data_IF_496125921728
#
_entry.id   IF_496125921728
#
_cell.length_a   1.000
_cell.length_b   1.000
_cell.length_c   1.000
_cell.angle_alpha   90.00
_cell.angle_beta   90.00
_cell.angle_gamma   90.00
#
_symmetry.space_group_name_H-M   'P 1'
#
loop_
_entity.id
_entity.type
_entity.pdbx_description
1 polymer ?
#
# COMPACT_ATOMS: atom_id res chain seq x y z
N UNK A 1 11.02 1.01 -20.38
CA UNK A 1 9.81 1.85 -20.49
C UNK A 1 10.15 2.44 -19.52
N UNK A 2 10.16 3.87 -19.68
CA UNK A 2 10.41 4.80 -18.22
C UNK A 2 8.71 4.77 -18.54
N UNK A 3 8.46 5.62 -17.32
CA UNK A 3 6.86 5.83 -16.39
C UNK A 3 6.62 6.86 -17.69
N UNK A 4 5.47 6.25 -18.30
CA UNK A 4 4.81 6.86 -19.39
C UNK A 4 3.35 7.18 -19.24
N UNK A 5 2.80 8.61 -19.45
CA UNK A 5 1.31 8.61 -18.92
C UNK A 5 0.66 7.81 -20.68
N UNK A 6 -0.53 7.17 -20.27
CA UNK A 6 -1.29 6.89 -21.51
C UNK A 6 -2.11 7.92 -21.91
N UNK A 7 -2.30 8.20 -22.96
CA UNK A 7 -3.27 8.97 -23.56
C UNK A 7 -4.99 9.03 -23.36
N UNK A 8 -5.67 9.89 -23.58
CA UNK A 8 -7.09 9.35 -22.92
C UNK A 8 -7.43 8.51 -23.84
N UNK A 9 -7.55 8.16 -25.32
CA UNK A 9 -7.76 6.96 -26.36
C UNK A 9 -7.38 5.78 -26.05
N UNK A 10 -6.06 5.68 -25.24
CA UNK A 10 -5.30 4.58 -24.93
C UNK A 10 -6.14 3.92 -23.30
N UNK A 11 -6.21 4.83 -22.14
CA UNK A 11 -7.01 4.47 -21.23
C UNK A 11 -8.72 4.38 -21.44
N UNK A 12 -9.03 5.08 -22.63
CA UNK A 12 -10.46 4.12 -22.65
C UNK A 12 -10.53 3.28 -22.72
N UNK A 13 -10.07 2.25 -24.20
CA UNK A 13 -9.31 1.77 -24.96
C UNK A 13 -8.92 0.05 -23.97
N UNK A 14 -7.95 0.47 -22.63
CA UNK A 14 -8.40 -0.55 -21.44
C UNK A 14 -9.72 -0.45 -20.90
N UNK A 15 -10.20 0.39 -20.39
CA UNK A 15 -11.59 0.61 -19.55
C UNK A 15 -12.55 -0.29 -20.01
N UNK A 16 -12.65 0.18 -21.76
CA UNK A 16 -13.83 -0.29 -22.54
C UNK A 16 -13.39 -2.03 -22.68
N UNK A 17 -11.74 -2.63 -22.78
CA UNK A 17 -11.74 -3.75 -22.69
C UNK A 17 -11.99 -4.29 -21.19
N UNK A 18 -12.25 -3.68 -20.47
CA UNK A 18 -12.90 -4.17 -18.95
C UNK A 18 -14.21 -4.16 -18.76
N UNK A 19 -14.88 -3.46 -19.81
CA UNK A 19 -16.48 -3.18 -19.90
C UNK A 19 -16.62 -2.38 -18.64
N UNK A 20 -16.26 -1.28 -18.47
CA UNK A 20 -15.72 -0.18 -18.01
C UNK A 20 -16.61 0.57 -19.31
N UNK A 21 -17.71 1.50 -18.64
CA UNK A 21 -18.58 2.47 -19.58
C UNK A 21 -17.57 3.42 -19.91
N UNK A 22 -17.13 3.91 -21.10
CA UNK A 22 -17.12 5.53 -21.54
C UNK A 22 -17.79 5.60 -22.05
N UNK A 23 -17.17 7.40 -22.63
CA UNK A 23 -18.14 7.86 -23.88
C UNK A 23 -17.55 7.48 -25.10
N UNK A 24 -18.47 7.22 -26.16
CA UNK A 24 -18.30 7.15 -27.26
C UNK A 24 -17.14 8.30 -28.53
N UNK A 25 -16.08 7.92 -28.63
CA UNK A 25 -14.96 8.95 -28.72
C UNK A 25 -14.37 8.27 -30.36
N UNK A 26 -13.54 9.15 -30.92
CA UNK A 26 -12.19 9.09 -31.68
C UNK A 26 -11.16 10.22 -31.94
N UNK A 27 -10.26 9.69 -31.79
CA UNK A 27 -8.94 10.86 -32.18
C UNK A 27 -9.15 11.15 -33.90
N UNK A 28 -8.80 12.43 -33.95
CA UNK A 28 -9.05 13.28 -35.13
C UNK A 28 -7.35 14.02 -35.32
N UNK A 29 -7.23 13.76 -36.43
CA UNK A 29 -6.34 15.00 -37.04
C UNK A 29 -6.36 16.23 -37.85
N UNK A 30 -7.60 16.71 -38.37
CA UNK A 30 -8.28 17.50 -38.70
C UNK A 30 -9.93 18.47 -38.93
N UNK A 31 -9.39 19.22 -38.89
CA UNK A 31 -11.23 20.08 -38.74
C UNK A 31 -11.84 19.26 -38.99
N UNK A 32 -11.61 18.63 -40.43
CA UNK A 32 -13.04 17.68 -41.42
C UNK A 32 -12.90 16.55 -41.08
N UNK A 33 -11.95 15.36 -40.31
CA UNK A 33 -12.12 14.15 -39.53
C UNK A 33 -12.65 15.09 -38.34
N UNK A 34 -12.76 15.96 -37.74
CA UNK A 34 -13.87 16.53 -36.35
C UNK A 34 -15.24 16.65 -36.71
N UNK A 35 -15.40 17.16 -37.61
CA UNK A 35 -17.14 17.18 -38.19
C UNK A 35 -17.47 15.73 -38.83
N UNK A 36 -16.40 15.33 -39.25
CA UNK A 36 -17.29 13.80 -39.59
C UNK A 36 -17.39 12.82 -38.65
N UNK A 37 -16.47 12.92 -37.14
CA UNK A 37 -16.28 12.11 -36.56
C UNK A 37 -17.66 12.72 -35.49
N UNK A 38 -17.76 14.21 -35.19
CA UNK A 38 -19.04 14.56 -34.32
C UNK A 38 -20.29 14.46 -35.19
N UNK A 39 -20.47 13.88 -36.38
CA UNK A 39 -21.59 13.68 -36.90
C UNK A 39 -21.64 12.15 -36.98
N UNK A 40 -21.12 11.18 -36.81
CA UNK A 40 -20.64 10.00 -36.10
C UNK A 40 -21.82 9.66 -34.86
N UNK A 41 -20.63 10.47 -33.88
CA UNK A 41 -20.87 9.87 -32.15
C UNK A 41 -22.44 10.92 -32.43
N UNK A 42 -22.49 11.96 -32.80
CA UNK A 42 -24.17 12.63 -32.66
C UNK A 42 -23.56 13.63 -31.52
N UNK A 43 -24.65 14.82 -31.26
CA UNK A 43 -24.13 16.03 -30.81
C UNK A 43 -25.29 16.40 -29.16
N UNK A 44 -24.68 17.24 -28.51
CA UNK A 44 -23.45 17.47 -28.21
C UNK A 44 -22.32 16.62 -28.07
N UNK A 45 -21.37 17.38 -28.11
CA UNK A 45 -19.70 16.57 -28.75
C UNK A 45 -18.98 17.26 -27.54
N UNK A 46 -17.73 16.91 -26.90
CA UNK A 46 -16.99 17.47 -26.01
C UNK A 46 -15.63 17.46 -26.96
N UNK A 47 -14.42 18.08 -27.40
CA UNK A 47 -13.31 17.83 -27.90
C UNK A 47 -12.52 18.57 -26.90
N UNK A 48 -11.09 17.37 -26.77
CA UNK A 48 -10.09 17.75 -26.06
C UNK A 48 -8.65 17.26 -26.96
N UNK A 49 -7.61 17.75 -26.81
CA UNK A 49 -6.44 18.03 -27.44
C UNK A 49 -5.62 16.72 -25.96
N UNK A 50 -5.08 15.85 -27.34
CA UNK A 50 -4.81 14.81 -27.09
C UNK A 50 -2.97 14.85 -26.74
N UNK A 51 -2.19 14.67 -25.65
CA UNK A 51 -1.31 15.17 -25.80
C UNK A 51 -0.71 14.89 -24.35
N UNK A 52 0.54 13.66 -24.37
CA UNK A 52 0.86 13.52 -22.84
C UNK A 52 1.61 14.31 -22.07
N UNK A 53 1.60 15.31 -22.72
CA UNK A 53 2.80 17.18 -22.68
C UNK A 53 1.92 18.07 -21.36
N UNK A 54 0.09 17.92 -21.80
CA UNK A 54 -0.54 18.57 -21.30
C UNK A 54 -1.17 18.21 -20.55
N UNK A 55 -0.91 18.26 -19.19
CA UNK A 55 -1.49 17.68 -18.15
C UNK A 55 -3.18 18.14 -18.22
N UNK A 56 -2.95 19.43 -17.77
CA UNK A 56 -4.32 20.39 -17.49
C UNK A 56 -4.85 20.90 -18.45
N UNK A 57 -5.16 20.04 -19.37
CA UNK A 57 -6.12 20.50 -21.00
C UNK A 57 -6.90 21.94 -20.92
N UNK A 58 -7.52 21.75 -19.95
CA UNK A 58 -8.46 22.98 -19.54
C UNK A 58 -7.70 24.52 -19.38
N UNK A 59 -5.91 24.36 -18.59
CA UNK A 59 -5.28 25.96 -19.14
C UNK A 59 -4.72 26.67 -19.90
N UNK A 60 -4.59 25.51 -20.92
CA UNK A 60 -3.79 25.64 -22.24
C UNK A 60 -5.42 26.33 -23.17
N UNK A 61 -6.51 26.04 -22.54
CA UNK A 61 -7.58 26.18 -23.52
C UNK A 61 -7.90 25.10 -24.83
N UNK A 62 -7.29 24.09 -24.38
CA UNK A 62 -7.25 22.88 -24.92
C UNK A 62 -8.93 21.72 -24.62
N UNK A 63 -9.59 22.49 -24.13
CA UNK A 63 -10.88 21.41 -24.14
C UNK A 63 -12.16 22.51 -24.75
N UNK A 64 -13.27 22.24 -25.62
CA UNK A 64 -14.20 22.67 -25.87
C UNK A 64 -15.33 21.70 -25.36
N UNK A 65 -15.98 22.09 -25.09
CA UNK A 65 -17.40 21.31 -24.31
C UNK A 65 -18.93 21.98 -25.16
N UNK A 66 -20.02 21.30 -25.05
CA UNK A 66 -21.44 21.80 -25.99
C UNK A 66 -21.39 22.29 -27.05
N UNK A 67 -20.12 21.48 -27.90
CA UNK A 67 -19.98 21.73 -29.42
C UNK A 67 -21.28 21.22 -30.30
N UNK A 68 -22.37 22.10 -31.02
CA UNK A 68 -23.43 21.19 -31.90
C UNK A 68 -23.46 22.22 -32.96
N UNK A 69 -23.40 20.83 -33.85
CA UNK A 69 -23.44 20.91 -35.24
C UNK A 69 -21.90 20.92 -36.10
N UNK A 70 -21.64 20.64 -37.12
CA UNK A 70 -20.69 20.44 -37.98
C UNK A 70 -19.86 21.58 -37.97
N UNK A 71 -20.13 23.00 -38.09
CA UNK A 71 -19.41 24.43 -38.18
C UNK A 71 -18.56 24.42 -36.84
N UNK A 72 -19.43 24.00 -35.69
CA UNK A 72 -19.04 24.59 -34.65
C UNK A 72 -17.52 23.27 -34.01
N UNK A 73 -18.15 22.20 -34.81
CA UNK A 73 -16.78 20.76 -34.94
C UNK A 73 -15.58 21.78 -34.83
N UNK A 74 -15.59 22.05 -36.39
CA UNK A 74 -14.29 22.59 -37.27
C UNK A 74 -13.88 23.44 -36.66
N UNK A 75 -14.71 24.31 -36.16
CA UNK A 75 -14.38 25.61 -35.15
C UNK A 75 -13.25 25.47 -34.04
N UNK A 76 -14.10 24.73 -33.31
CA UNK A 76 -13.66 23.98 -32.34
C UNK A 76 -12.37 23.05 -32.07
N UNK A 77 -12.23 22.37 -33.01
CA UNK A 77 -11.38 21.45 -33.64
C UNK A 77 -9.75 22.92 -33.89
N UNK A 78 -10.03 23.73 -34.88
CA UNK A 78 -9.21 24.90 -34.81
C UNK A 78 -8.26 25.70 -33.77
N UNK A 79 -9.81 26.02 -33.30
CA UNK A 79 -9.42 26.94 -31.28
C UNK A 79 -8.61 25.71 -31.16
N UNK A 80 -8.71 24.39 -30.55
CA UNK A 80 -7.94 24.03 -29.74
C UNK A 80 -6.61 23.60 -29.94
N UNK A 81 -6.15 23.69 -31.12
CA UNK A 81 -4.81 23.41 -32.33
C UNK A 81 -4.50 24.47 -32.06
N UNK A 82 -4.98 26.06 -32.12
CA UNK A 82 -4.30 26.99 -31.87
C UNK A 82 -3.74 27.56 -30.66
N UNK A 83 -4.72 27.24 -29.62
CA UNK A 83 -4.53 27.74 -28.02
C UNK A 83 -3.73 26.52 -27.80
N UNK A 84 -3.16 25.33 -28.26
CA UNK A 84 -2.43 24.88 -27.77
C UNK A 84 -1.20 24.94 -28.51
N UNK A 85 -0.73 24.98 -29.87
CA UNK A 85 0.50 25.56 -30.06
C UNK A 85 0.88 26.89 -29.60
N UNK A 86 -0.10 27.77 -29.18
CA UNK A 86 0.29 29.30 -28.63
C UNK A 86 0.76 28.78 -26.95
N UNK A 87 0.19 28.09 -26.21
CA UNK A 87 0.22 28.29 -24.67
C UNK A 87 1.42 27.09 -24.24
N UNK A 88 1.80 26.11 -25.26
CA UNK A 88 2.65 24.80 -25.30
C UNK A 88 3.31 24.45 -26.47
N UNK A 89 4.01 25.20 -27.06
CA UNK A 89 4.69 25.54 -28.16
C UNK A 89 5.36 23.98 -28.38
N UNK A 90 6.20 23.73 -26.74
CA UNK A 90 7.55 22.26 -27.36
C UNK A 90 6.51 20.88 -27.23
N UNK A 91 4.74 21.20 -26.49
CA UNK A 91 4.23 19.79 -26.96
C UNK A 91 4.03 18.93 -27.83
N UNK A 92 4.45 17.67 -27.71
CA UNK A 92 3.81 16.76 -28.99
C UNK A 92 2.16 16.67 -29.14
N UNK A 93 1.39 17.16 -29.81
CA UNK A 93 0.13 16.72 -30.36
C UNK A 93 -0.19 15.58 -31.23
N UNK A 94 -0.91 14.91 -30.60
CA UNK A 94 -0.91 13.27 -31.06
C UNK A 94 -2.34 13.60 -32.12
N UNK A 95 -3.25 14.77 -31.53
CA UNK A 95 -4.59 15.01 -32.13
C UNK A 95 -5.50 15.84 -31.08
N UNK A 96 -6.88 15.35 -31.33
CA UNK A 96 -7.94 16.28 -30.57
C UNK A 96 -9.18 14.61 -30.71
N UNK A 97 -9.16 14.63 -29.61
CA UNK A 97 -10.35 13.30 -28.94
C UNK A 97 -11.96 14.23 -29.04
N UNK A 98 -12.92 13.81 -30.35
CA UNK A 98 -13.88 14.00 -30.09
C UNK A 98 -14.60 13.01 -29.37
N UNK A 99 -15.33 12.98 -28.20
CA UNK A 99 -16.24 12.22 -27.03
C UNK A 99 -17.56 12.80 -27.26
N UNK A 100 -18.55 11.81 -26.85
CA UNK A 100 -19.94 12.51 -26.97
C UNK A 100 -20.17 12.98 -25.49
N UNK A 101 -20.81 13.61 -25.35
CA UNK A 101 -20.79 14.59 -24.03
C UNK A 101 -22.14 14.01 -23.36
N UNK A 102 -21.75 13.31 -22.17
CA UNK A 102 -22.47 12.62 -21.51
C UNK A 102 -23.26 13.43 -20.73
N UNK A 103 -24.85 12.94 -19.94
CA UNK A 103 -25.59 13.75 -19.52
C UNK A 103 -24.52 13.97 -18.40
N UNK A 104 -25.58 15.27 -17.18
CA UNK A 104 -24.82 15.42 -15.81
C UNK A 104 -25.25 14.23 -15.07
N UNK A 105 -24.60 14.18 -13.91
CA UNK A 105 -24.88 12.75 -12.89
C UNK A 105 -24.09 13.38 -11.59
N UNK A 106 -24.39 12.27 -10.55
CA UNK A 106 -23.16 12.98 -9.62
C UNK A 106 -21.81 12.51 -9.79
N UNK A 107 -21.05 12.95 -9.46
CA UNK A 107 -19.60 13.56 -9.46
C UNK A 107 -18.61 12.14 -8.55
N UNK A 108 -17.88 11.20 -8.78
CA UNK A 108 -17.01 10.29 -7.96
C UNK A 108 -16.02 10.10 -8.67
N UNK A 109 -15.12 9.81 -8.08
CA UNK A 109 -13.75 10.00 -8.16
C UNK A 109 -13.07 8.40 -7.83
N UNK A 110 -12.07 7.45 -8.61
CA UNK A 110 -12.03 6.69 -8.46
C UNK A 110 -10.32 6.30 -9.18
N UNK A 111 -9.47 6.25 -7.67
CA UNK A 111 -8.31 6.42 -7.43
C UNK A 111 -7.63 5.36 -7.77
N UNK A 112 -6.52 4.69 -7.86
CA UNK A 112 -5.53 3.72 -7.56
C UNK A 112 -3.95 4.10 -7.59
N UNK A 113 -2.94 4.08 -6.70
CA UNK A 113 -1.61 4.13 -6.73
C UNK A 113 -0.91 3.45 -5.93
N UNK A 114 0.30 2.76 -6.46
CA UNK A 114 1.30 2.03 -5.43
C UNK A 114 2.18 2.92 -4.71
N UNK A 115 1.51 2.57 -3.26
CA UNK A 115 1.96 2.73 -1.87
C UNK A 115 3.22 2.10 -1.39
N UNK A 116 4.51 3.03 -1.18
CA UNK A 116 5.82 2.78 -1.06
C UNK A 116 5.40 1.30 0.26
N UNK A 117 4.98 1.72 1.18
CA UNK A 117 4.50 1.08 2.90
C UNK A 117 3.43 -0.19 2.58
N UNK A 118 2.06 0.20 1.93
CA UNK A 118 1.62 -0.17 1.91
C UNK A 118 0.71 -1.46 0.56
N UNK A 119 1.64 -1.00 -0.42
CA UNK A 119 1.91 -1.18 -1.79
C UNK A 119 0.53 -1.04 -2.17
N UNK A 120 -0.01 -1.76 -3.23
CA UNK A 120 -1.42 -1.08 -4.16
C UNK A 120 -2.65 -1.05 -3.29
N UNK A 121 -3.01 0.62 -3.30
CA UNK A 121 -4.39 0.97 -2.52
C UNK A 121 -4.97 1.72 -3.37
N UNK A 122 -6.14 1.34 -3.63
CA UNK A 122 -7.42 1.97 -3.94
C UNK A 122 -8.08 2.97 -3.44
N UNK A 123 -8.69 3.77 -4.26
CA UNK A 123 -9.01 4.96 -3.42
C UNK A 123 -10.63 5.42 -4.22
N UNK A 124 -11.87 5.96 -3.29
CA UNK A 124 -12.92 6.40 -3.44
C UNK A 124 -12.90 7.55 -2.66
N UNK A 125 -13.48 8.71 -3.57
CA UNK A 125 -14.70 9.42 -3.23
C UNK A 125 -15.52 10.64 -3.91
N UNK A 126 -16.32 11.51 -3.59
CA UNK A 126 -16.83 12.80 -4.34
C UNK A 126 -16.32 12.91 -5.00
N UNK A 127 -16.36 13.30 -6.21
CA UNK A 127 -16.03 13.74 -7.50
C UNK A 127 -16.19 15.65 -7.34
N UNK A 128 -15.69 16.46 -7.99
CA UNK A 128 -15.94 17.73 -8.14
C UNK A 128 -15.39 18.39 -7.82
N UNK A 129 -15.77 20.13 -7.83
CA UNK A 129 -13.98 20.70 -7.66
C UNK A 129 -14.42 21.17 -6.30
N UNK A 130 -15.85 21.17 -5.86
CA UNK A 130 -15.87 21.86 -4.74
C UNK A 130 -15.57 21.00 -3.80
N UNK A 131 -15.57 19.27 -3.19
CA UNK A 131 -15.06 18.35 -3.00
C UNK A 131 -13.71 17.37 -2.92
N UNK A 132 -13.39 18.06 -3.85
CA UNK A 132 -11.51 18.06 -3.98
C UNK A 132 -10.99 18.63 -3.07
N UNK A 133 -11.24 19.58 -2.46
CA UNK A 133 -11.16 20.84 -1.35
C UNK A 133 -11.54 20.20 0.50
N UNK A 134 -12.72 19.05 0.43
CA UNK A 134 -13.10 18.35 1.10
C UNK A 134 -12.69 17.25 1.94
N UNK A 135 -11.70 16.67 0.77
CA UNK A 135 -11.11 15.37 1.20
C UNK A 135 -11.68 14.37 1.60
N UNK A 136 -12.79 14.56 1.20
CA UNK A 136 -14.65 13.17 1.37
C UNK A 136 -13.67 11.72 0.61
N UNK A 137 -12.60 11.08 0.84
CA UNK A 137 -12.37 9.76 0.30
C UNK A 137 -11.87 8.82 1.36
N UNK A 138 -12.33 7.99 0.98
CA UNK A 138 -11.97 6.27 1.66
C UNK A 138 -11.06 5.67 0.87
N UNK A 139 -9.77 5.02 1.70
CA UNK A 139 -9.11 4.34 0.92
C UNK A 139 -8.55 2.63 1.50
N UNK A 140 -8.75 1.86 0.48
CA UNK A 140 -8.58 0.32 0.87
C UNK A 140 -6.88 -0.27 0.02
N UNK A 141 -6.29 -1.41 0.86
CA UNK A 141 -5.42 -1.53 0.56
C UNK A 141 -5.85 -2.86 -0.69
N UNK A 142 -5.25 -3.36 -1.49
CA UNK A 142 -5.28 -4.77 -2.50
C UNK A 142 -5.09 -5.42 -1.83
N UNK A 143 -5.48 -6.56 -1.92
CA UNK A 143 -7.04 -7.06 -3.13
C UNK A 143 -8.03 -6.63 -2.20
N UNK A 144 -9.01 -6.23 -2.99
CA UNK A 144 -10.46 -6.18 -1.91
C UNK A 144 -11.75 -6.91 -2.27
N UNK A 145 -12.94 -7.18 -1.59
CA UNK A 145 -13.53 -7.90 -1.88
C UNK A 145 -14.95 -6.89 -2.29
N UNK A 146 -15.86 -7.45 -2.38
CA UNK A 146 -17.60 -6.68 -3.20
C UNK A 146 -17.99 -5.83 -1.83
N UNK A 147 -18.05 -6.61 -0.29
CA UNK A 147 -18.03 -6.15 0.66
C UNK A 147 -17.42 -5.23 1.48
N UNK A 148 -15.62 -4.54 1.13
CA UNK A 148 -15.31 -4.07 1.60
C UNK A 148 -15.07 -2.87 0.56
N UNK A 149 -15.34 -3.14 -0.89
CA UNK A 149 -15.90 -1.85 -2.16
C UNK A 149 -17.30 -1.16 -1.25
N UNK A 150 -18.12 -1.99 -1.02
CA UNK A 150 -19.78 -1.41 -0.22
C UNK A 150 -19.29 -0.75 0.97
N UNK A 151 -18.73 -1.17 1.91
CA UNK A 151 -17.81 -0.23 3.30
C UNK A 151 -17.50 1.13 2.62
N UNK A 152 -16.44 0.89 1.91
CA UNK A 152 -15.96 1.89 0.81
C UNK A 152 -16.57 3.01 0.34
N UNK A 153 -17.39 2.59 -0.04
CA UNK A 153 -18.74 3.50 -0.46
C UNK A 153 -19.50 4.08 0.36
N UNK A 154 -19.96 3.42 1.49
CA UNK A 154 -20.75 4.11 2.58
C UNK A 154 -19.87 4.98 3.60
N UNK A 155 -18.55 5.22 3.46
CA UNK A 155 -17.83 5.34 4.62
C UNK A 155 -17.63 7.25 4.18
N UNK A 156 -17.86 7.59 3.26
CA UNK A 156 -17.87 8.79 2.91
C UNK A 156 -18.70 9.55 3.06
N UNK A 157 -18.73 10.84 3.71
CA UNK A 157 -20.26 12.05 4.15
C UNK A 157 -21.08 12.10 3.31
N UNK A 158 -20.54 12.09 2.29
CA UNK A 158 -21.50 12.29 0.57
C UNK A 158 -22.16 10.82 0.37
N UNK A 159 -21.78 9.82 1.03
CA UNK A 159 -22.64 8.64 0.52
C UNK A 159 -24.05 9.15 0.70
N UNK A 160 -25.03 10.12 1.23
CA UNK A 160 -26.29 10.60 1.44
C UNK A 160 -26.32 11.24 0.15
N UNK A 161 -25.71 11.37 -1.15
CA UNK A 161 -26.28 11.46 -2.38
C UNK A 161 -26.20 10.53 -3.55
N UNK A 162 -25.55 9.55 -3.23
CA UNK A 162 -25.54 8.17 -3.80
C UNK A 162 -26.65 6.96 -3.22
N UNK A 163 -27.24 7.71 -1.90
CA UNK A 163 -28.21 6.87 -1.73
C UNK A 163 -29.81 7.54 -1.40
N UNK A 164 -29.41 8.88 -2.62
CA UNK A 164 -30.47 9.47 -2.49
C UNK A 164 -30.83 10.88 -1.03
N UNK A 165 -30.77 12.16 -1.88
CA UNK A 165 -31.43 13.02 -0.57
C UNK A 165 -32.55 13.92 -1.28
N UNK A 166 -33.39 14.24 -0.61
CA UNK A 166 -34.80 15.14 -0.43
C UNK A 166 -34.90 15.00 -1.59
N UNK A 167 -35.11 13.72 -2.00
CA UNK A 167 -36.54 12.98 -2.91
C UNK A 167 -36.19 12.83 -4.29
N UNK A 168 -34.71 12.93 -4.10
CA UNK A 168 -33.78 12.65 -5.41
C UNK A 168 -33.76 11.27 -5.36
N UNK A 169 -34.13 10.23 -6.28
CA UNK A 169 -33.72 8.88 -6.11
C UNK A 169 -32.15 8.36 -6.51
N UNK A 170 -32.29 7.27 -5.56
CA UNK A 170 -31.04 6.62 -5.41
C UNK A 170 -29.98 6.72 -6.71
N UNK A 171 -28.52 6.44 -6.67
CA UNK A 171 -27.52 6.47 -7.54
C UNK A 171 -27.50 4.90 -8.00
N UNK A 172 -27.31 4.14 -9.11
CA UNK A 172 -26.37 2.98 -9.51
C UNK A 172 -25.60 2.31 -8.10
N UNK A 173 -25.52 2.10 -6.78
CA UNK A 173 -24.37 2.14 -5.99
C UNK A 173 -23.52 0.38 -6.78
N UNK A 174 -24.45 -0.71 -7.45
CA UNK A 174 -24.18 -1.78 -7.51
C UNK A 174 -23.12 -1.95 -9.23
N UNK A 175 -23.26 -0.58 -10.37
CA UNK A 175 -22.68 -0.08 -11.35
C UNK A 175 -21.66 0.38 -10.51
N UNK A 176 -21.35 0.96 -9.93
CA UNK A 176 -20.54 1.75 -8.98
C UNK A 176 -19.59 0.12 -8.22
N UNK A 177 -19.98 -0.46 -7.94
CA UNK A 177 -19.40 -1.65 -7.03
C UNK A 177 -18.30 -2.29 -8.29
N UNK A 178 -19.31 -2.54 -9.27
CA UNK A 178 -18.98 -3.40 -10.37
C UNK A 178 -17.14 -2.64 -11.09
N UNK A 179 -17.82 -1.41 -11.06
CA UNK A 179 -16.41 -0.74 -11.74
C UNK A 179 -15.48 -0.72 -10.40
N UNK A 180 -15.22 -0.53 -9.48
CA UNK A 180 -14.57 -0.45 -8.30
C UNK A 180 -13.63 -1.62 -8.58
N UNK A 181 -14.39 -2.94 -8.10
CA UNK A 181 -14.27 -4.04 -8.61
C UNK A 181 -13.14 -4.15 -9.54
N UNK A 182 -13.80 -4.41 -10.98
CA UNK A 182 -12.68 -4.14 -12.14
C UNK A 182 -11.61 -3.41 -12.09
N UNK A 183 -11.60 -2.54 -11.93
CA UNK A 183 -10.25 -1.33 -11.61
C UNK A 183 -9.37 -1.84 -10.65
N UNK A 184 -9.82 -2.14 -9.47
CA UNK A 184 -9.22 -2.75 -8.15
C UNK A 184 -8.39 -4.05 -8.90
N UNK A 185 -9.15 -5.27 -9.38
CA UNK A 185 -8.40 -6.72 -10.07
C UNK A 185 -7.49 -6.38 -11.00
N UNK A 186 -8.07 -5.47 -11.92
CA UNK A 186 -7.23 -5.08 -13.39
C UNK A 186 -5.73 -4.20 -12.36
N UNK A 187 -5.80 -3.29 -11.67
CA UNK A 187 -4.08 -2.84 -11.24
C UNK A 187 -3.98 -3.87 -10.11
N UNK A 188 -4.63 -4.60 -9.29
CA UNK A 188 -3.69 -5.53 -8.87
C UNK A 188 -2.84 -6.44 -9.24
N UNK A 189 -3.21 -7.23 -10.40
CA UNK A 189 -2.64 -8.08 -11.83
C UNK A 189 -1.81 -7.46 -12.70
N UNK A 190 -1.93 -6.34 -12.81
CA UNK A 190 -1.17 -5.81 -13.59
C UNK A 190 0.13 -4.68 -13.20
N UNK A 191 1.26 -5.39 -12.70
CA UNK A 191 2.21 -5.10 -12.65
C UNK A 191 2.67 -3.49 -13.55
N UNK A 192 2.28 -3.14 -14.65
CA UNK A 192 3.11 -1.96 -15.26
C UNK A 192 2.15 -0.65 -15.02
N UNK A 193 0.57 -0.98 -14.50
CA UNK A 193 0.00 -0.27 -13.73
C UNK A 193 0.80 1.01 -12.88
N UNK A 194 1.02 1.90 -12.70
CA UNK A 194 1.67 2.08 -11.12
C UNK A 194 0.47 3.24 -10.55
N UNK A 195 0.06 4.17 -11.20
CA UNK A 195 -1.07 4.69 -10.83
C UNK A 195 -2.44 4.81 -11.94
N UNK A 196 -3.39 5.07 -11.33
CA UNK A 196 -4.32 5.47 -12.13
C UNK A 196 -5.71 6.56 -11.18
N UNK A 197 -5.71 7.39 -12.31
CA UNK A 197 -7.25 8.44 -11.80
C UNK A 197 -8.20 8.59 -12.65
N UNK A 198 -9.20 7.96 -12.45
CA UNK A 198 -10.78 7.83 -13.07
C UNK A 198 -11.46 9.86 -12.44
N UNK A 199 -11.13 10.80 -12.72
CA UNK A 199 -12.06 11.96 -12.31
C UNK A 199 -12.56 12.51 -13.38
N UNK A 200 -13.49 12.35 -13.76
CA UNK A 200 -14.80 12.30 -13.00
C UNK A 200 -15.18 11.18 -13.94
N UNK A 201 -15.96 10.14 -12.85
CA UNK A 201 -16.88 9.06 -13.27
C UNK A 201 -18.46 9.73 -12.84
N UNK A 202 -18.95 9.79 -13.57
CA UNK A 202 -20.46 9.98 -13.59
C UNK A 202 -21.36 9.10 -13.12
N UNK A 203 -22.25 9.21 -12.00
CA UNK A 203 -22.69 7.93 -11.47
C UNK A 203 -24.31 8.14 -12.01
N UNK A 204 -25.15 7.88 -12.62
CA UNK A 204 -25.96 8.12 -12.67
C UNK A 204 -27.37 7.07 -11.84
N UNK A 205 -28.81 7.31 -11.75
CA UNK A 205 -29.41 6.52 -11.61
C UNK A 205 -29.93 4.75 -12.03
N UNK A 206 -29.25 4.81 -13.25
CA UNK A 206 -28.81 3.50 -13.68
C UNK A 206 -27.40 3.90 -14.66
N UNK A 207 -26.61 2.91 -13.93
CA UNK A 207 -24.94 2.96 -14.62
C UNK A 207 -24.52 3.70 -14.28
N UNK A 208 -23.22 4.09 -14.66
CA UNK A 208 -21.94 5.35 -14.73
C UNK A 208 -21.30 4.94 -15.76
N UNK A 209 -20.52 6.31 -16.25
CA UNK A 209 -19.64 5.79 -16.83
C UNK A 209 -18.23 6.97 -16.74
N UNK A 210 -17.30 6.67 -17.13
CA UNK A 210 -15.58 7.40 -17.34
C UNK A 210 -15.52 8.30 -17.74
N UNK A 211 -15.08 9.68 -17.55
CA UNK A 211 -15.10 10.79 -18.32
C UNK A 211 -14.36 11.66 -18.97
N UNK A 212 -13.31 11.02 -17.96
CA UNK A 212 -11.50 11.25 -17.67
C UNK A 212 -10.82 10.25 -17.30
N UNK A 213 -9.63 9.76 -17.57
CA UNK A 213 -9.00 8.55 -17.36
C UNK A 213 -7.45 9.12 -17.38
N UNK A 214 -6.78 9.24 -16.26
CA UNK A 214 -5.14 9.34 -16.13
C UNK A 214 -4.72 7.92 -15.58
N UNK A 215 -3.94 6.98 -16.54
CA UNK A 215 -3.24 6.00 -16.03
C UNK A 215 -1.80 6.45 -16.64
N UNK A 216 -0.90 6.02 -15.54
CA UNK A 216 0.63 5.94 -15.66
C UNK A 216 1.36 4.21 -15.39
N UNK A 217 2.21 4.21 -16.33
CA UNK A 217 2.26 2.63 -16.84
C UNK A 217 3.65 2.89 -16.70
N UNK A 218 4.65 1.72 -16.31
CA UNK A 218 6.09 1.97 -16.54
C UNK A 218 6.28 0.50 -16.57
N UNK A 219 7.60 0.59 -16.67
CA UNK A 219 8.22 -0.84 -16.75
C UNK A 219 8.18 -1.75 -15.45
N UNK A 220 8.17 -2.39 -15.52
CA UNK A 220 8.51 -4.00 -14.36
C UNK A 220 9.73 -3.73 -13.67
N UNK A 221 10.77 -2.84 -14.19
CA UNK A 221 12.11 -2.35 -13.26
C UNK A 221 12.03 -0.82 -13.13
N UNK A 222 11.99 -1.07 -11.93
CA UNK A 222 11.76 -0.19 -11.22
C UNK A 222 11.20 -0.16 -9.99
N UNK A 223 10.64 -1.32 -9.36
CA UNK A 223 9.96 -1.75 -8.15
C UNK A 223 10.92 -2.90 -7.69
N UNK A 224 12.15 -3.34 -8.10
CA UNK A 224 12.85 -3.87 -7.06
C UNK A 224 12.85 -3.75 -5.57
N UNK A 225 11.98 -3.76 -5.15
CA UNK A 225 11.63 -4.88 -3.89
C UNK A 225 11.12 -5.46 -4.46
N UNK A 226 11.03 -6.56 -4.98
CA UNK A 226 10.67 -7.51 -4.61
C UNK A 226 10.21 -8.07 -3.62
N UNK A 227 8.92 -7.60 -3.05
CA UNK A 227 7.96 -8.46 -1.85
C UNK A 227 7.87 -9.74 -2.39
N UNK A 228 9.11 -10.27 -1.73
CA UNK A 228 8.82 -11.33 -1.69
C UNK A 228 7.99 -11.84 -0.53
N UNK A 229 7.07 -11.99 -1.12
CA UNK A 229 5.94 -12.45 -0.36
C UNK A 229 6.59 -13.70 0.36
N UNK A 230 7.33 -13.46 1.52
CA UNK A 230 8.15 -14.03 2.19
C UNK A 230 7.32 -14.95 3.10
N UNK A 231 6.31 -16.54 2.75
CA UNK A 231 5.62 -16.54 3.40
C UNK A 231 6.34 -17.31 4.22
N UNK A 232 6.90 -17.49 5.19
CA UNK A 232 7.54 -18.12 6.71
C UNK A 232 6.45 -18.94 6.78
N UNK A 233 7.15 -19.90 6.87
CA UNK A 233 6.06 -21.42 7.39
C UNK A 233 5.17 -20.91 8.53
N UNK A 234 4.41 -21.87 8.74
CA UNK A 234 3.79 -21.39 10.10
C UNK A 234 4.51 -21.83 11.54
N UNK A 235 5.14 -22.67 11.15
CA UNK A 235 6.03 -22.89 11.94
C UNK A 235 6.78 -22.39 12.56
N UNK A 236 7.51 -21.15 12.08
CA UNK A 236 8.48 -20.45 12.28
C UNK A 236 7.67 -19.49 13.70
N UNK A 237 6.71 -19.65 13.94
CA UNK A 237 6.47 -18.47 14.42
C UNK A 237 5.97 -19.32 15.92
N UNK A 238 6.44 -20.75 16.32
CA UNK A 238 6.13 -21.91 17.01
C UNK A 238 7.01 -22.10 17.61
N UNK A 239 8.49 -21.04 18.32
CA UNK A 239 9.60 -21.93 18.73
C UNK A 239 9.71 -23.01 20.46
N UNK A 240 10.13 -23.78 19.88
CA UNK A 240 10.54 -24.63 21.58
C UNK A 240 11.93 -24.37 21.98
N UNK A 241 12.67 -23.55 21.63
CA UNK A 241 13.77 -22.92 22.19
C UNK A 241 14.39 -21.40 21.82
N UNK A 242 14.62 -20.32 22.42
CA UNK A 242 14.66 -19.17 22.75
C UNK A 242 15.93 -18.70 23.18
N UNK A 243 16.67 -18.15 22.41
CA UNK A 243 18.10 -17.63 23.24
C UNK A 243 18.22 -15.91 22.63
N UNK A 244 17.75 -15.33 24.18
CA UNK A 244 18.51 -14.16 24.40
C UNK A 244 19.82 -13.47 24.57
N UNK A 245 20.05 -12.77 23.17
CA UNK A 245 21.42 -12.36 22.57
C UNK A 245 21.64 -11.03 23.52
N UNK A 246 22.72 -10.74 24.05
CA UNK A 246 22.82 -9.57 25.16
C UNK A 246 21.77 -9.42 26.24
N UNK A 247 21.54 -10.73 26.74
CA UNK A 247 20.80 -10.81 28.01
C UNK A 247 21.70 -10.42 29.21
N UNK A 248 20.89 -10.10 29.93
CA UNK A 248 21.29 -9.31 31.08
C UNK A 248 21.27 -9.04 32.76
N UNK A 249 21.43 -8.99 33.98
CA UNK A 249 21.11 -9.29 35.49
C UNK A 249 20.53 -7.09 35.88
N UNK A 250 20.75 -6.32 34.31
CA UNK A 250 21.17 -5.30 34.86
C UNK A 250 19.77 -4.28 34.42
N UNK A 251 18.83 -4.13 35.42
CA UNK A 251 17.55 -3.34 35.29
C UNK A 251 17.09 -2.44 34.37
N UNK A 252 17.85 -2.07 33.99
CA UNK A 252 18.19 -1.03 32.86
C UNK A 252 18.29 -1.15 31.35
N UNK A 253 18.93 -2.70 31.14
CA UNK A 253 19.10 -2.71 30.00
C UNK A 253 18.09 -3.83 28.91
N UNK A 254 18.08 -3.39 28.19
CA UNK A 254 16.53 -3.91 26.98
C UNK A 254 17.08 -5.55 27.23
N UNK A 255 18.10 -5.95 27.09
CA UNK A 255 18.18 -7.86 27.00
C UNK A 255 17.82 -8.14 28.55
N UNK A 256 18.04 -7.51 29.44
CA UNK A 256 16.82 -7.46 30.78
C UNK A 256 15.84 -7.44 30.91
N UNK A 257 15.36 -6.69 30.41
CA UNK A 257 13.34 -6.79 30.46
C UNK A 257 13.20 -8.32 29.78
N UNK A 258 13.42 -8.56 28.24
CA UNK A 258 13.49 -9.25 27.34
C UNK A 258 13.56 -10.76 28.18
N UNK A 259 14.72 -10.96 28.89
CA UNK A 259 14.97 -12.28 29.59
C UNK A 259 13.93 -12.27 30.69
N UNK A 260 13.36 -11.38 31.38
CA UNK A 260 12.73 -11.39 32.26
C UNK A 260 11.51 -11.89 32.19
N UNK A 261 10.24 -10.99 30.63
CA UNK A 261 9.51 -11.26 30.07
C UNK A 261 9.48 -12.57 29.76
N UNK A 262 10.32 -13.57 28.94
CA UNK A 262 9.90 -14.89 28.73
C UNK A 262 10.75 -15.78 29.86
N UNK A 263 10.63 -15.74 31.55
CA UNK A 263 10.96 -16.59 32.47
C UNK A 263 10.25 -17.76 32.33
N UNK A 264 9.30 -17.27 31.98
CA UNK A 264 7.24 -18.17 32.31
C UNK A 264 7.50 -18.96 30.20
N UNK A 265 7.86 -18.67 29.66
CA UNK A 265 8.39 -19.47 28.03
C UNK A 265 8.50 -21.11 28.81
N UNK A 266 7.70 -21.89 28.74
CA UNK A 266 7.74 -23.40 28.83
C UNK A 266 8.52 -24.37 28.06
N UNK A 267 9.24 -23.70 26.95
CA UNK A 267 10.57 -24.23 26.32
C UNK A 267 11.54 -24.07 27.04
N UNK A 268 12.74 -23.90 25.92
CA UNK A 268 14.21 -24.01 26.50
C UNK A 268 14.58 -22.70 26.35
N UNK A 269 14.63 -21.93 27.49
CA UNK A 269 15.44 -20.32 27.13
C UNK A 269 16.94 -20.02 27.81
N UNK A 270 17.68 -19.40 26.84
CA UNK A 270 19.16 -19.86 26.80
C UNK A 270 19.40 -18.04 26.75
N UNK A 271 19.82 -17.86 27.89
CA UNK A 271 20.67 -16.47 27.87
C UNK A 271 22.36 -16.66 27.31
N UNK A 272 22.08 -15.35 26.30
CA UNK A 272 23.69 -15.17 25.59
C UNK A 272 24.26 -14.14 26.43
N UNK A 273 25.53 -13.99 27.12
CA UNK A 273 25.99 -13.33 28.00
C UNK A 273 27.58 -13.81 27.86
N UNK A 274 28.61 -12.88 27.08
CA UNK A 274 30.15 -13.36 27.28
C UNK A 274 30.58 -12.89 28.49
N UNK A 275 29.93 -12.30 29.41
CA UNK A 275 30.80 -11.76 31.09
C UNK A 275 29.92 -12.25 31.62
N UNK A 276 28.78 -13.28 31.84
CA UNK A 276 27.92 -13.91 32.88
C UNK A 276 27.84 -15.34 32.79
N UNK A 277 28.36 -16.46 33.71
CA UNK A 277 27.75 -17.68 33.38
C UNK A 277 26.59 -18.12 33.76
N UNK A 278 25.69 -17.44 34.48
CA UNK A 278 24.66 -17.58 34.68
C UNK A 278 23.70 -16.35 34.83
N UNK A 279 22.18 -16.24 34.79
CA UNK A 279 21.57 -15.22 34.90
C UNK A 279 20.03 -15.87 35.37
N UNK A 280 19.46 -15.38 36.43
CA UNK A 280 17.78 -15.73 36.53
C UNK A 280 17.93 -17.33 37.13
N UNK A 281 18.93 -17.71 37.69
CA UNK A 281 18.87 -19.18 37.73
C UNK A 281 18.95 -20.39 36.59
N UNK A 282 19.19 -19.77 35.44
CA UNK A 282 20.19 -19.99 34.46
C UNK A 282 21.61 -20.06 33.83
N UNK A 283 21.41 -20.90 33.17
CA UNK A 283 22.92 -21.22 32.58
C UNK A 283 23.37 -20.15 31.42
N UNK A 284 24.17 -19.52 31.49
CA UNK A 284 24.36 -18.31 30.52
C UNK A 284 25.20 -18.77 29.40
N UNK A 285 25.14 -18.43 28.17
CA UNK A 285 26.53 -19.07 27.02
C UNK A 285 27.39 -17.89 26.36
N UNK A 286 28.85 -17.68 26.05
CA UNK A 286 29.13 -16.82 25.71
C UNK A 286 28.67 -16.27 24.34
N UNK A 287 28.29 -17.29 23.85
CA UNK A 287 27.96 -17.41 22.18
C UNK A 287 26.42 -17.80 21.74
N UNK A 288 25.49 -17.83 20.76
CA UNK A 288 24.72 -18.61 20.42
C UNK A 288 24.90 -19.94 19.99
N UNK A 289 26.78 -20.14 19.84
CA UNK A 289 26.87 -21.69 19.12
C UNK A 289 27.25 -22.24 20.46
N UNK A 290 27.57 -21.70 21.45
CA UNK A 290 27.62 -22.66 22.42
C UNK A 290 26.74 -23.40 23.64
N UNK A 291 25.09 -22.87 23.11
CA UNK A 291 24.39 -23.15 23.68
C UNK A 291 24.31 -24.69 22.67
N UNK A 292 23.58 -25.57 24.35
CA UNK A 292 23.46 -26.82 23.75
C UNK A 292 22.19 -27.21 23.02
N UNK A 293 22.17 -27.85 22.05
CA UNK A 293 21.07 -28.24 21.21
C UNK A 293 20.59 -27.06 20.59
N UNK A 294 19.21 -27.23 19.79
CA UNK A 294 18.51 -26.11 18.83
C UNK A 294 18.16 -24.75 19.43
N UNK A 295 18.39 -23.88 18.77
CA UNK A 295 17.83 -22.59 19.02
C UNK A 295 16.68 -21.93 17.83
N UNK A 296 15.48 -22.20 17.84
CA UNK A 296 14.41 -21.91 17.48
C UNK A 296 14.39 -20.60 17.07
N UNK A 297 14.36 -19.68 18.14
CA UNK A 297 14.28 -17.70 18.00
C UNK A 297 15.48 -17.56 18.63
N UNK A 298 15.96 -16.30 17.96
CA UNK A 298 17.04 -15.22 18.60
C UNK A 298 16.62 -14.26 18.81
N UNK A 299 16.57 -13.87 20.38
CA UNK A 299 16.20 -12.33 20.44
C UNK A 299 17.73 -11.81 20.69
N UNK A 300 17.75 -10.67 19.48
CA UNK A 300 19.12 -9.94 19.58
C UNK A 300 18.77 -8.09 19.91
N UNK A 301 19.55 -7.98 21.25
CA UNK A 301 19.34 -6.86 22.20
C UNK A 301 20.84 -6.52 22.69
N UNK A 302 21.72 -6.68 21.34
CA UNK A 302 22.93 -5.87 20.89
C UNK A 302 23.47 -4.69 20.32
N UNK A 303 24.27 -3.64 20.77
CA UNK A 303 24.44 -2.56 20.27
C UNK A 303 24.78 -2.85 18.41
N UNK A 304 24.18 -2.33 17.26
CA UNK A 304 23.82 -2.04 16.10
C UNK A 304 25.22 -2.63 15.65
N UNK A 305 25.94 -2.37 16.15
CA UNK A 305 27.25 -2.67 15.07
C UNK A 305 27.82 -4.09 15.06
N UNK A 306 27.66 -4.66 16.49
CA UNK A 306 27.62 -5.69 16.80
C UNK A 306 26.68 -7.25 16.17
N UNK A 307 25.40 -6.65 15.41
CA UNK A 307 24.63 -7.40 15.00
C UNK A 307 24.85 -8.27 13.83
N UNK A 308 25.76 -7.54 12.87
CA UNK A 308 26.12 -8.59 11.92
C UNK A 308 26.97 -9.82 12.14
N UNK A 309 27.76 -9.66 12.93
CA UNK A 309 28.36 -10.99 13.82
C UNK A 309 27.81 -11.68 14.60
N UNK A 310 26.75 -11.42 15.50
CA UNK A 310 25.56 -12.20 15.98
C UNK A 310 24.67 -13.24 14.79
N UNK A 311 24.66 -11.95 14.12
CA UNK A 311 23.78 -13.16 12.89
C UNK A 311 24.06 -14.34 12.26
N UNK A 312 25.82 -13.77 11.91
CA UNK A 312 26.70 -14.98 11.78
C UNK A 312 26.73 -16.58 12.27
N UNK A 313 26.38 -15.88 13.60
CA UNK A 313 26.48 -16.68 14.95
C UNK A 313 25.23 -17.76 14.59
N UNK A 314 24.45 -17.06 14.61
CA UNK A 314 22.69 -17.66 14.61
C UNK A 314 22.55 -18.30 13.35
N UNK A 315 23.09 -17.92 11.95
CA UNK A 315 22.99 -18.72 10.50
C UNK A 315 24.15 -20.05 11.09
N UNK A 316 25.02 -20.07 11.34
CA UNK A 316 25.75 -21.04 11.73
C UNK A 316 25.28 -22.09 12.61
N UNK A 317 24.35 -21.24 13.41
CA UNK A 317 23.70 -22.55 14.55
C UNK A 317 22.19 -22.84 13.69
N UNK A 318 22.02 -22.49 13.10
CA UNK A 318 20.70 -22.66 11.87
C UNK A 318 19.27 -22.13 12.95
N UNK A 319 19.22 -21.15 13.45
CA UNK A 319 18.33 -20.29 13.93
C UNK A 319 17.48 -19.94 13.15
N UNK A 320 16.07 -20.38 13.15
CA UNK A 320 15.15 -19.80 12.42
C UNK A 320 14.57 -18.32 11.91
N UNK A 321 14.30 -18.19 13.43
CA UNK A 321 14.18 -15.97 13.22
C UNK A 321 14.87 -16.14 14.25
N UNK A 322 15.35 -14.85 13.79
CA UNK A 322 15.70 -13.40 14.33
C UNK A 322 15.27 -12.40 14.88
N UNK A 323 14.78 -11.98 15.88
CA UNK A 323 14.27 -10.82 16.57
C UNK A 323 14.79 -9.99 16.64
N UNK A 324 15.05 -8.60 16.01
CA UNK A 324 16.04 -7.73 16.30
C UNK A 324 15.58 -6.40 16.74
N UNK A 325 15.40 -6.11 18.10
CA UNK A 325 15.14 -5.12 18.92
C UNK A 325 15.79 -4.03 19.02
N UNK A 326 16.83 -4.25 18.47
CA UNK A 326 17.73 -2.88 18.68
C UNK A 326 17.59 -1.89 17.42
N UNK A 327 18.04 -0.67 17.77
CA UNK A 327 17.45 0.69 16.74
C UNK A 327 19.52 1.02 16.21
N UNK A 328 19.24 1.84 15.48
CA UNK A 328 20.77 2.15 14.67
C UNK A 328 20.84 2.09 12.98
N UNK A 329 19.86 1.37 12.44
CA UNK A 329 19.77 0.84 11.28
C UNK A 329 18.76 2.05 10.34
N UNK A 330 18.50 1.67 9.01
CA UNK A 330 17.91 2.41 7.70
C UNK A 330 17.12 3.89 8.61
N UNK A 331 16.60 3.66 9.78
CA UNK A 331 16.31 4.82 10.43
C UNK A 331 16.97 5.97 10.77
N UNK A 332 18.00 5.85 10.60
CA UNK A 332 19.49 6.95 11.39
C UNK A 332 19.50 7.33 9.62
N UNK A 333 20.10 6.37 8.07
CA UNK A 333 19.95 7.17 7.17
C UNK A 333 21.45 6.64 7.14
N UNK A 334 22.22 6.94 6.11
CA UNK A 334 23.83 6.65 5.45
C UNK A 334 24.36 4.71 5.87
N UNK A 335 25.14 5.17 6.87
CA UNK A 335 26.03 3.98 7.39
C UNK A 335 24.19 2.93 8.31
N UNK A 336 23.92 3.21 9.02
CA UNK A 336 22.66 2.40 9.31
C UNK A 336 21.79 2.08 8.04
N UNK A 337 21.66 2.26 7.54
CA UNK A 337 21.08 1.17 6.01
C UNK A 337 22.03 0.75 5.79
N UNK A 338 23.45 1.23 5.40
CA UNK A 338 24.23 -0.13 4.20
C UNK A 338 24.86 -1.22 5.51
N UNK A 339 24.12 -1.25 7.06
CA UNK A 339 24.38 -2.03 8.15
C UNK A 339 23.36 -2.88 8.04
N UNK A 340 21.74 -2.54 7.75
CA UNK A 340 20.89 -3.38 7.98
C UNK A 340 20.51 -4.10 6.19
N UNK A 341 21.72 -3.53 5.56
CA UNK A 341 22.12 -4.56 3.91
C UNK A 341 22.41 -5.74 4.35
N UNK A 342 24.09 -5.13 5.07
CA UNK A 342 24.37 -6.58 5.87
C UNK A 342 23.74 -7.45 6.27
N UNK A 343 22.96 -7.06 7.26
CA UNK A 343 22.48 -7.84 8.36
C UNK A 343 21.11 -8.84 7.36
N UNK A 344 20.32 -8.25 6.34
CA UNK A 344 19.72 -9.29 5.31
C UNK A 344 20.56 -10.04 4.75
N UNK A 345 21.90 -9.90 4.00
CA UNK A 345 22.58 -10.59 3.34
C UNK A 345 23.22 -12.04 3.88
N UNK A 346 23.49 -11.44 6.07
CA UNK A 346 23.51 -12.84 6.04
C UNK A 346 22.53 -13.56 6.51
N UNK A 347 21.78 -13.06 6.71
CA UNK A 347 20.32 -13.73 7.03
C UNK A 347 19.19 -14.35 5.83
N UNK A 348 19.68 -13.70 4.23
CA UNK A 348 19.50 -14.74 3.30
C UNK A 348 20.55 -16.01 3.44
N UNK A 349 22.00 -15.73 3.03
CA UNK A 349 22.33 -16.34 2.99
C UNK A 349 22.41 -17.97 4.03
N UNK A 350 21.82 -17.30 5.47
CA UNK A 350 21.77 -18.59 6.33
C UNK A 350 20.28 -19.42 6.03
N UNK A 351 19.57 -18.63 5.32
CA UNK A 351 18.09 -19.07 5.44
C UNK A 351 17.23 -18.47 7.06
N UNK A 352 17.87 -17.39 7.65
CA UNK A 352 16.89 -17.30 8.79
C UNK A 352 16.30 -16.05 8.64
N UNK A 353 15.32 -15.91 8.61
CA UNK A 353 13.98 -15.01 9.23
C UNK A 353 14.46 -13.46 10.23
N UNK A 354 14.05 -12.69 9.81
CA UNK A 354 13.81 -11.36 10.61
C UNK A 354 12.80 -10.51 10.93
N UNK A 355 12.75 -10.34 12.21
CA UNK A 355 11.45 -9.15 12.44
C UNK A 355 12.28 -8.12 13.18
N UNK A 356 11.81 -7.24 12.73
CA UNK A 356 13.06 -6.08 12.94
C UNK A 356 13.72 -5.22 11.96
N UNK A 357 15.01 -4.85 12.16
CA UNK A 357 15.74 -4.25 13.55
C UNK A 357 14.51 -3.26 13.67
N UNK A 358 15.00 -2.22 15.13
CA UNK A 358 14.42 -1.47 15.49
C UNK A 358 12.71 -1.76 15.77
N UNK A 359 12.61 -3.10 16.40
CA UNK A 359 11.04 -3.83 16.38
C UNK A 359 10.78 -3.48 18.17
N UNK A 360 9.60 -3.55 19.00
CA UNK A 360 9.70 -3.79 19.83
C UNK A 360 10.16 -5.28 19.88
N UNK A 361 9.42 -6.09 19.60
CA UNK A 361 9.30 -7.67 19.55
C UNK A 361 8.38 -8.32 18.94
N UNK A 362 8.36 -9.67 19.58
CA UNK A 362 7.00 -10.41 19.41
C UNK A 362 6.01 -11.29 21.25
N UNK A 363 4.79 -10.97 20.82
CA UNK A 363 4.20 -11.55 21.80
C UNK A 363 3.17 -12.60 21.09
N UNK A 364 3.18 -14.08 21.91
CA UNK A 364 2.34 -14.82 21.60
C UNK A 364 1.48 -15.46 23.20
N UNK A 365 0.57 -15.16 23.18
CA UNK A 365 -0.22 -15.20 24.52
C UNK A 365 -0.49 -16.52 25.18
N UNK A 366 -1.14 -17.36 23.85
CA UNK A 366 -1.31 -18.78 23.83
C UNK A 366 -0.18 -19.99 24.11
N UNK A 367 1.25 -18.98 23.89
CA UNK A 367 2.41 -19.76 23.73
C UNK A 367 2.79 -19.29 25.06
N UNK A 368 2.66 -18.11 25.86
CA UNK A 368 3.35 -17.87 27.42
C UNK A 368 4.70 -16.89 26.92
N UNK A 369 4.57 -16.69 25.18
CA UNK A 369 5.98 -16.06 25.04
C UNK A 369 5.49 -14.08 24.66
N UNK A 370 5.97 -13.77 25.90
CA UNK A 370 6.60 -11.74 25.61
C UNK A 370 8.18 -12.02 25.60
N UNK A 371 8.43 -11.65 23.99
CA UNK A 371 9.99 -11.98 23.27
C UNK A 371 9.85 -10.27 22.92
N UNK A 372 9.41 -9.10 23.95
CA UNK A 372 9.63 -7.63 23.94
C UNK A 372 10.26 -7.06 25.20
N UNK A 373 10.60 -5.93 25.00
CA UNK A 373 10.78 -4.98 26.64
C UNK A 373 9.78 -4.47 26.63
N UNK A 374 8.27 -4.59 26.60
CA UNK A 374 7.48 -4.21 27.34
C UNK A 374 7.29 -4.88 28.58
N UNK A 375 6.91 -4.90 30.06
CA UNK A 375 6.45 -6.10 30.88
C UNK A 375 5.35 -6.58 30.77
N UNK A 376 4.42 -5.77 30.06
CA UNK A 376 2.65 -5.91 29.81
C UNK A 376 2.46 -7.23 28.92
N UNK A 377 1.69 -8.04 28.99
CA UNK A 377 1.83 -9.18 28.26
C UNK A 377 -0.40 -9.47 27.76
N UNK A 378 -0.77 -9.40 26.97
CA UNK A 378 -1.89 -9.56 26.39
C UNK A 378 -2.61 -10.70 27.05
N UNK A 379 -4.03 -10.63 26.95
CA UNK A 379 -4.76 -11.81 27.69
C UNK A 379 -4.96 -12.78 26.16
N UNK A 380 -4.56 -14.21 26.44
CA UNK A 380 -5.13 -14.79 24.77
C UNK A 380 -6.33 -14.88 24.53
N UNK A 381 -6.66 -14.73 23.35
CA UNK A 381 -7.42 -14.43 22.50
C UNK A 381 -7.43 -14.76 20.74
N UNK A 382 -8.05 -14.74 20.02
CA UNK A 382 -8.64 -14.63 18.99
C UNK A 382 -7.93 -13.45 17.52
N UNK A 383 -7.88 -12.25 18.35
CA UNK A 383 -7.59 -11.05 17.16
C UNK A 383 -5.37 -11.28 16.79
N UNK A 384 -5.33 -11.26 15.74
CA UNK A 384 -3.77 -11.24 15.47
C UNK A 384 -3.51 -9.45 15.43
N UNK A 385 -2.29 -8.95 15.86
CA UNK A 385 -2.65 -7.72 15.74
C UNK A 385 -1.19 -7.10 15.57
N UNK A 386 -0.32 -6.55 14.07
CA UNK A 386 0.88 -6.34 13.56
C UNK A 386 0.77 -5.03 13.58
N UNK A 387 2.04 -4.39 14.10
CA UNK A 387 2.34 -2.68 14.10
C UNK A 387 3.84 -2.23 13.85
N UNK A 388 4.06 -1.75 12.47
CA UNK A 388 5.47 -1.18 12.46
C UNK A 388 5.61 -0.23 13.97
N UNK A 389 5.40 0.61 14.81
CA UNK A 389 5.19 1.45 15.79
C UNK A 389 4.87 0.38 16.96
N UNK A 390 6.07 0.18 17.75
CA UNK A 390 6.12 -0.44 19.08
C UNK A 390 5.23 0.07 20.03
N UNK A 391 5.08 1.68 20.17
CA UNK A 391 4.45 2.31 21.09
C UNK A 391 2.64 2.07 21.00
N UNK A 392 2.27 2.04 19.66
CA UNK A 392 1.26 1.47 19.36
C UNK A 392 0.66 0.07 19.89
N UNK A 393 1.46 -0.71 19.39
CA UNK A 393 1.44 -1.86 20.74
C UNK A 393 1.25 -1.52 21.61
N UNK A 394 2.21 -1.07 22.51
CA UNK A 394 2.09 -0.95 24.00
C UNK A 394 1.20 -0.26 24.29
N UNK A 395 0.24 1.02 23.38
CA UNK A 395 -1.11 1.19 23.72
C UNK A 395 -2.23 0.88 23.82
N UNK A 396 -1.89 -0.35 22.16
CA UNK A 396 -3.29 -1.44 22.08
C UNK A 396 -3.71 -2.36 23.22
N UNK A 397 -2.47 -2.69 23.49
CA UNK A 397 -2.03 -3.85 24.63
C UNK A 397 -2.27 -3.37 26.16
N UNK A 398 -2.39 -2.38 26.63
CA UNK A 398 -2.30 -1.42 27.61
C UNK A 398 -3.90 -1.11 27.56
N UNK A 399 -4.40 -0.89 26.64
CA UNK A 399 -6.15 -0.60 26.24
C UNK A 399 -7.11 -2.09 26.63
N UNK A 400 -6.21 -3.03 25.80
CA UNK A 400 -7.22 -4.45 25.51
C UNK A 400 -7.33 -5.27 26.79
N UNK A 401 -6.13 -5.11 28.47
CA UNK A 401 -6.38 -5.63 29.37
C UNK A 401 -7.45 -5.36 30.01
N UNK A 402 -8.31 -4.41 30.06
CA UNK A 402 -9.89 -4.58 31.05
C UNK A 402 -10.70 -5.49 29.83
N UNK A 403 -10.58 -5.14 28.62
CA UNK A 403 -11.92 -5.55 27.77
C UNK A 403 -11.55 -7.44 27.42
N UNK A 404 -12.83 -7.44 26.86
CA UNK A 404 -13.22 -9.07 27.01
C UNK A 404 -12.52 -9.56 26.20
N UNK A 405 -12.07 -8.90 24.71
CA UNK A 405 -11.26 -9.52 23.51
C UNK A 405 -9.39 -9.65 23.91
N UNK A 406 -8.81 -10.26 23.50
CA UNK A 406 -7.56 -11.31 23.77
C UNK A 406 -6.72 -11.09 22.38
N UNK A 407 -5.58 -11.28 22.07
CA UNK A 407 -4.60 -11.64 21.05
C UNK A 407 -4.02 -12.96 21.33
N UNK A 408 -4.28 -13.00 20.01
CA UNK A 408 -3.67 -14.63 18.97
C UNK A 408 -2.53 -14.70 19.46
N UNK A 409 -1.46 -13.36 18.38
CA UNK A 409 -0.14 -12.64 18.27
C UNK A 409 -0.48 -11.24 18.33
N UNK A 410 1.24 -10.53 19.12
CA UNK A 410 1.00 -9.38 18.54
C UNK A 410 2.42 -8.95 18.10
N UNK A 411 2.24 -8.21 16.95
CA UNK A 411 4.03 -8.66 16.62
C UNK A 411 4.29 -6.89 16.26
N UNK A 412 5.58 -6.72 16.88
CA UNK A 412 6.28 -5.54 16.37
C UNK A 412 6.93 -5.87 15.10
N UNK A 413 6.89 -5.14 13.85
CA UNK A 413 7.83 -5.46 12.44
C UNK A 413 9.06 -4.78 12.43
N UNK A 414 8.56 -3.16 13.19
CA UNK A 414 10.28 -2.32 13.13
C UNK A 414 10.61 -1.34 12.48
N UNK A 415 11.58 -1.65 11.76
CA UNK A 415 12.26 -1.83 10.04
C UNK A 415 11.35 -2.94 9.17
N UNK A 416 11.39 -3.41 8.55
CA UNK A 416 11.05 -4.45 7.80
C UNK A 416 12.11 -4.81 6.83
N UNK A 417 12.95 -5.73 7.48
CA UNK A 417 14.04 -5.90 6.90
C UNK A 417 13.98 -7.09 6.00
N UNK A 418 12.95 -8.14 6.93
CA UNK A 418 12.59 -9.09 5.87
C UNK A 418 11.16 -9.50 5.74
N UNK A 419 11.04 -9.78 7.39
CA UNK A 419 9.06 -9.66 7.47
C UNK A 419 8.61 -9.15 7.57
N UNK A 420 7.28 -8.63 7.26
CA UNK A 420 6.92 -7.36 7.12
C UNK A 420 5.06 -7.84 7.44
N UNK A 421 4.07 -6.70 6.66
CA UNK A 421 2.84 -6.99 7.26
C UNK A 421 2.47 -8.33 6.17
#
# INVERSE_FOLDING_TARGET
>A
MPERMLTESEGYSLLAACGIPVPSHQVVTSAGEARAAAGRIGYPVVMKVVSPEIIHKSDVGGVVTAIEGPDAAEEAFRTIMENSAARAPEAAIAGIIVEKQVPGGLEVLIGGKTDPSFGKVITFGLGGKLVELLEDVAIRVLPVTDDDIRAMIREIEGYRLIRGYRGEPPKDEEALVRIIATVARQFAENPQIREFDLNPVILYERGASVVDARIIVGDTAGGEAARISVRAPPETFYPRSIAVIGASASPNKVGYSVLRNLLSFPGNLYPVNPARKELFGRTAYPSVKDVPGPVDWAVIAVPAPLVPGVMEECGEKGVRLAIIVTAGFREIGGAGAALEEKVVEIARRHSVRIIGPNCLGVMMPHQGINATFDPVSPKPGDVAFISQSGAIITTVVDWSLPEEFGFSSVISVGNQADLGF
#
